data_IF_920507920320
#
_entry.id   IF_920507920320
#
_cell.length_a   1.000
_cell.length_b   1.000
_cell.length_c   1.000
_cell.angle_alpha   90.00
_cell.angle_beta   90.00
_cell.angle_gamma   90.00
#
_symmetry.space_group_name_H-M   'P 1'
#
loop_
_entity.id
_entity.type
_entity.pdbx_description
1 polymer ?
#
# COMPACT_ATOMS: atom_id res chain seq x y z
N UNK A 1 12.89 -1.52 26.79
CA UNK A 1 11.84 -1.51 26.16
C UNK A 1 12.21 -2.04 25.11
N UNK A 2 11.18 -2.79 24.31
CA UNK A 2 11.65 -3.52 23.22
C UNK A 2 11.44 -2.32 21.66
N UNK A 3 12.33 -1.90 20.92
CA UNK A 3 12.74 -0.81 20.21
C UNK A 3 11.82 -1.79 18.78
N UNK A 4 11.47 -2.58 18.53
CA UNK A 4 11.13 -3.01 17.44
C UNK A 4 9.73 -4.21 18.13
N UNK A 5 8.51 -3.78 17.29
CA UNK A 5 7.23 -4.65 17.66
C UNK A 5 6.29 -4.78 16.58
N UNK A 6 6.21 -5.97 16.95
CA UNK A 6 4.57 -6.22 15.62
C UNK A 6 3.07 -6.29 16.53
N UNK A 7 2.44 -5.51 16.04
CA UNK A 7 1.03 -5.59 16.56
C UNK A 7 0.07 -5.09 15.89
N UNK A 8 -1.48 -4.74 15.97
CA UNK A 8 -2.60 -4.94 15.37
C UNK A 8 -2.92 -3.22 15.00
N UNK A 9 -3.36 -2.66 14.08
CA UNK A 9 -3.88 -1.36 13.90
C UNK A 9 -5.46 -1.20 14.14
N UNK A 10 -5.60 -0.57 15.82
CA UNK A 10 -6.94 -0.94 16.31
C UNK A 10 -7.83 0.92 16.15
N UNK A 11 -7.16 2.16 15.64
CA UNK A 11 -7.53 2.81 14.76
C UNK A 11 -6.71 3.79 14.08
N UNK A 12 -7.26 4.02 12.76
CA UNK A 12 -6.78 5.16 12.22
C UNK A 12 -7.37 6.78 11.98
N UNK A 13 -6.43 7.36 11.98
CA UNK A 13 -6.91 9.31 11.63
C UNK A 13 -6.42 9.33 10.17
N UNK A 14 -6.79 9.09 9.18
CA UNK A 14 -6.54 9.69 7.75
C UNK A 14 -5.88 10.69 7.62
N UNK A 15 -6.81 11.67 8.30
CA UNK A 15 -6.36 13.30 8.13
C UNK A 15 -4.82 13.63 8.24
N UNK A 16 -4.52 12.70 9.60
CA UNK A 16 -3.03 13.17 9.98
C UNK A 16 -1.60 12.53 10.03
N UNK A 17 -2.31 11.17 8.95
CA UNK A 17 -1.46 10.10 8.75
C UNK A 17 -1.18 9.34 10.24
N UNK A 18 -2.06 9.44 10.95
CA UNK A 18 -1.56 8.26 12.36
C UNK A 18 -2.44 7.42 12.46
N UNK A 19 -1.97 6.51 13.36
CA UNK A 19 -2.86 5.25 14.03
C UNK A 19 -2.41 4.87 14.99
N UNK A 20 -3.62 4.31 15.77
CA UNK A 20 -3.30 3.76 17.59
C UNK A 20 -3.26 2.13 16.99
N UNK A 21 -2.10 1.67 17.55
CA UNK A 21 -1.72 -0.07 17.47
C UNK A 21 -1.90 -0.93 18.73
N UNK A 22 -2.66 -1.69 19.08
CA UNK A 22 -2.31 -2.79 20.01
C UNK A 22 -1.58 -3.89 19.84
N UNK A 23 -0.88 -4.03 20.99
CA UNK A 23 -0.15 -4.81 21.20
C UNK A 23 -0.48 -6.09 22.21
N UNK A 24 -0.52 -7.08 21.77
CA UNK A 24 -1.34 -8.02 22.31
C UNK A 24 -0.08 -9.29 23.29
N UNK A 25 0.86 -9.30 23.21
CA UNK A 25 2.05 -9.27 24.36
C UNK A 25 2.42 -8.49 25.58
N UNK A 26 1.51 -7.13 25.08
CA UNK A 26 1.66 -6.61 26.54
C UNK A 26 0.34 -6.32 26.97
N UNK A 27 -0.51 -7.06 27.24
CA UNK A 27 -1.68 -7.05 28.11
C UNK A 27 -2.76 -6.61 27.38
N UNK A 28 -2.56 -6.40 25.75
CA UNK A 28 -3.30 -5.47 25.14
C UNK A 28 -3.30 -3.74 25.40
N UNK A 29 -2.00 -3.46 25.92
CA UNK A 29 -1.50 -2.46 25.21
C UNK A 29 -1.97 -1.54 24.36
N UNK A 30 -2.37 -0.13 24.03
CA UNK A 30 -2.66 1.03 22.81
C UNK A 30 -1.73 1.64 23.17
N UNK A 31 -1.37 2.09 21.76
CA UNK A 31 -0.14 2.99 21.74
C UNK A 31 -1.49 4.27 21.79
N UNK A 32 -0.72 5.93 21.80
CA UNK A 32 -0.97 7.08 21.10
C UNK A 32 -1.11 6.84 19.73
N UNK A 33 -1.76 8.08 19.26
CA UNK A 33 -1.45 8.10 18.08
C UNK A 33 -0.14 8.20 17.23
N UNK A 34 0.76 7.40 16.94
CA UNK A 34 1.80 7.61 16.27
C UNK A 34 1.85 7.36 14.40
N UNK A 35 2.99 8.23 14.01
CA UNK A 35 2.70 8.53 12.20
C UNK A 35 3.34 7.19 11.78
N UNK A 36 2.34 6.84 10.19
CA UNK A 36 3.12 6.11 9.30
C UNK A 36 4.15 6.83 8.64
N UNK A 37 5.12 6.37 7.50
CA UNK A 37 5.95 6.44 7.37
C UNK A 37 5.54 7.44 5.84
N UNK A 38 5.93 8.31 5.39
CA UNK A 38 5.09 9.23 4.52
C UNK A 38 6.05 8.98 3.13
N UNK A 39 6.56 7.69 3.11
CA UNK A 39 6.98 7.42 1.80
C UNK A 39 5.76 7.07 0.23
N UNK A 40 4.41 6.18 0.91
CA UNK A 40 3.82 5.44 0.49
C UNK A 40 1.81 6.61 1.80
N UNK A 41 1.01 7.11 0.52
CA UNK A 41 -0.61 7.25 1.69
C UNK A 41 -1.25 5.67 0.70
N UNK A 42 -0.46 4.59 1.74
CA UNK A 42 -1.28 3.30 1.74
C UNK A 42 -1.47 2.85 2.80
N UNK A 43 -2.75 3.27 3.38
CA UNK A 43 -2.93 3.04 4.67
C UNK A 43 -3.30 1.12 4.76
N UNK A 44 -3.32 1.09 6.25
CA UNK A 44 -3.74 -0.39 6.02
C UNK A 44 -5.02 -0.70 6.71
N UNK A 45 -5.87 -1.81 7.19
CA UNK A 45 -6.92 -1.45 7.60
C UNK A 45 -6.78 -1.76 9.58
N UNK A 46 -8.00 -1.57 10.19
CA UNK A 46 -8.09 -1.76 11.19
C UNK A 46 -8.10 -3.47 11.27
N UNK A 47 -7.21 -4.10 12.46
CA UNK A 47 -6.54 -5.53 12.46
C UNK A 47 -5.58 -5.94 12.15
N UNK A 48 -5.06 -5.23 11.18
CA UNK A 48 -4.23 -5.26 10.01
C UNK A 48 -2.87 -5.43 11.42
N UNK A 49 -2.06 -6.52 11.02
CA UNK A 49 -0.96 -6.37 11.70
C UNK A 49 0.20 -5.54 11.00
N UNK A 50 1.08 -4.89 11.87
CA UNK A 50 2.16 -4.04 11.58
C UNK A 50 3.86 -3.82 12.24
N UNK A 51 4.62 -3.29 11.82
CA UNK A 51 5.61 -3.25 12.39
C UNK A 51 5.97 -1.77 12.81
N UNK A 52 6.10 -1.31 14.16
CA UNK A 52 6.16 -0.65 15.04
C UNK A 52 7.78 -0.24 15.09
N UNK A 53 8.17 0.58 14.90
CA UNK A 53 9.68 1.32 15.61
C UNK A 53 9.33 2.15 16.62
N UNK A 54 10.03 1.94 18.08
CA UNK A 54 9.82 3.06 19.29
C UNK A 54 11.09 3.33 19.36
N UNK A 55 10.84 4.99 19.22
CA UNK A 55 12.15 5.69 19.76
C UNK A 55 12.84 5.87 20.90
N UNK A 56 13.63 6.10 21.43
CA UNK A 56 14.40 5.17 22.58
C UNK A 56 14.29 6.68 23.80
N UNK A 57 14.07 7.57 23.28
CA UNK A 57 13.74 8.87 24.02
C UNK A 57 12.15 9.22 24.75
N UNK A 58 11.82 8.03 24.42
CA UNK A 58 10.19 7.95 25.45
C UNK A 58 9.65 6.98 24.80
N UNK A 59 8.77 6.30 26.06
CA UNK A 59 7.68 4.82 25.52
C UNK A 59 6.69 5.44 24.55
N UNK A 60 6.63 6.59 24.10
CA UNK A 60 5.58 7.29 23.11
C UNK A 60 5.77 7.85 21.63
N UNK A 61 6.78 8.34 21.40
CA UNK A 61 7.05 8.41 19.97
C UNK A 61 7.49 7.39 19.04
N UNK A 62 6.71 6.44 18.50
CA UNK A 62 6.95 5.36 17.43
C UNK A 62 6.42 5.62 15.64
N UNK A 63 7.36 4.60 14.92
CA UNK A 63 6.64 5.62 13.81
C UNK A 63 5.95 3.59 13.19
N UNK A 64 5.11 3.68 12.10
CA UNK A 64 4.63 2.22 11.79
C UNK A 64 5.60 2.26 10.52
N UNK A 65 5.78 1.04 10.03
CA UNK A 65 6.81 1.28 9.11
C UNK A 65 5.88 0.01 8.33
N UNK A 66 4.91 -0.70 8.39
CA UNK A 66 4.11 -0.91 7.59
C UNK A 66 3.83 -2.64 7.85
N UNK A 67 2.77 -2.95 7.01
CA UNK A 67 2.46 -4.67 7.26
C UNK A 67 3.76 -5.66 6.23
N UNK A 68 3.97 -5.96 7.01
CA UNK A 68 4.57 -7.58 6.65
C UNK A 68 3.91 -8.46 6.26
N UNK A 69 5.06 -9.51 4.94
CA UNK A 69 4.16 -10.65 5.31
C UNK A 69 4.03 -11.74 6.07
N UNK A 70 3.33 -12.39 6.39
CA UNK A 70 2.83 -13.22 6.79
C UNK A 70 1.85 -14.48 6.96
N UNK A 71 1.74 -15.48 7.26
CA UNK A 71 0.82 -16.46 6.98
C UNK A 71 -0.75 -16.10 6.57
N UNK A 72 -1.26 -14.93 7.27
CA UNK A 72 -2.64 -14.27 6.72
C UNK A 72 -2.39 -13.52 5.60
N UNK A 73 -0.89 -12.20 5.75
CA UNK A 73 -1.05 -11.16 4.75
C UNK A 73 -0.08 -12.18 3.49
N UNK A 74 -0.23 -12.81 2.52
CA UNK A 74 0.96 -13.61 1.69
C UNK A 74 0.74 -12.22 0.40
N UNK A 75 2.37 -12.52 0.01
CA UNK A 75 1.97 -12.08 -1.69
C UNK A 75 1.45 -12.55 -2.59
N UNK A 76 0.42 -11.90 -3.02
CA UNK A 76 -0.78 -12.60 -4.06
C UNK A 76 0.19 -13.45 -5.06
N UNK A 77 1.15 -13.15 -5.33
CA UNK A 77 2.17 -13.72 -6.52
C UNK A 77 3.39 -13.26 -6.19
N UNK A 78 4.48 -14.80 -6.95
CA UNK A 78 5.78 -14.40 -6.44
C UNK A 78 6.70 -14.97 -6.98
N UNK A 79 7.54 -14.51 -7.68
CA UNK A 79 8.56 -15.38 -8.44
C UNK A 79 9.90 -14.80 -8.59
N UNK A 80 10.91 -15.57 -8.69
CA UNK A 80 12.75 -14.26 -8.87
C UNK A 80 12.26 -13.02 -10.17
N UNK A 81 13.19 -12.24 -9.94
CA UNK A 81 12.54 -11.30 -11.24
C UNK A 81 11.30 -10.70 -10.75
N UNK A 82 9.96 -10.78 -10.15
CA UNK A 82 9.11 -9.50 -10.06
C UNK A 82 9.06 -8.93 -9.58
N UNK A 83 8.80 -7.39 -9.85
CA UNK A 83 8.11 -6.26 -9.25
C UNK A 83 6.29 -6.58 -9.19
N UNK A 84 5.97 -6.23 -8.19
CA UNK A 84 4.36 -6.15 -8.05
C UNK A 84 4.30 -4.91 -7.11
N UNK A 85 3.05 -4.20 -7.54
CA UNK A 85 2.60 -3.37 -6.50
C UNK A 85 1.09 -2.85 -6.66
N UNK A 86 0.59 -3.93 -5.81
CA UNK A 86 -0.88 -3.65 -6.08
C UNK A 86 -1.26 -2.04 -5.24
N UNK A 87 -2.17 -1.54 -6.06
CA UNK A 87 -2.24 0.19 -5.49
C UNK A 87 -4.16 -0.20 -5.08
N UNK A 88 -4.65 -0.92 -4.95
CA UNK A 88 -6.18 -1.90 -4.34
C UNK A 88 -5.79 -2.82 -2.92
N UNK A 89 -6.33 -2.72 -1.63
CA UNK A 89 -6.45 -3.72 -0.81
C UNK A 89 -6.71 -4.93 -1.17
N UNK A 90 -7.94 -5.41 -2.42
CA UNK A 90 -7.99 -6.36 -3.47
C UNK A 90 -7.02 -6.84 -4.54
N UNK A 91 -5.82 -7.59 -4.31
CA UNK A 91 -5.16 -8.04 -5.10
C UNK A 91 -5.65 -8.48 -6.91
N UNK A 92 -4.94 -7.68 -7.67
CA UNK A 92 -5.13 -7.67 -8.85
C UNK A 92 -6.22 -6.89 -9.56
N UNK A 93 -7.00 -5.66 -8.60
CA UNK A 93 -7.96 -4.63 -8.95
C UNK A 93 -7.13 -3.51 -9.99
N UNK A 94 -6.32 -3.24 -9.14
CA UNK A 94 -5.20 -2.32 -9.47
C UNK A 94 -3.77 -2.41 -9.11
N UNK A 95 -3.18 -2.86 -10.31
CA UNK A 95 -1.47 -3.06 -10.14
C UNK A 95 -0.61 -2.36 -10.99
N UNK A 96 0.53 -2.26 -10.49
CA UNK A 96 2.02 -2.30 -11.49
C UNK A 96 2.21 -3.45 -11.39
N UNK A 97 3.00 -4.11 -12.87
CA UNK A 97 3.40 -5.34 -12.23
C UNK A 97 4.81 -5.25 -13.52
N UNK A 98 5.92 -5.80 -13.55
CA UNK A 98 6.78 -5.85 -13.91
C UNK A 98 7.62 -7.47 -13.73
N UNK A 99 8.03 -8.04 -15.20
CA UNK A 99 8.61 -9.53 -14.64
C UNK A 99 9.65 -9.61 -15.82
N UNK A 100 10.97 -9.73 -15.25
CA UNK A 100 11.87 -9.43 -16.32
C UNK A 100 11.80 -10.49 -17.45
N UNK A 101 11.52 -11.90 -16.72
CA UNK A 101 11.79 -12.64 -17.72
C UNK A 101 10.58 -12.49 -19.17
N UNK A 102 9.45 -12.19 -19.14
CA UNK A 102 8.89 -11.79 -20.10
C UNK A 102 9.29 -10.46 -20.62
N UNK A 103 9.76 -9.34 -20.26
CA UNK A 103 10.10 -8.14 -20.28
C UNK A 103 8.30 -7.12 -20.05
N UNK A 104 7.63 -7.82 -19.81
CA UNK A 104 6.75 -6.96 -19.71
C UNK A 104 6.15 -5.98 -18.66
N UNK A 105 6.26 -5.02 -18.90
CA UNK A 105 5.26 -3.85 -17.75
C UNK A 105 4.00 -3.96 -17.94
N UNK A 106 2.83 -4.28 -16.71
CA UNK A 106 1.47 -4.19 -16.68
C UNK A 106 1.05 -3.07 -15.76
N UNK A 107 0.02 -2.39 -16.17
CA UNK A 107 -0.31 -1.27 -15.94
C UNK A 107 -1.75 -1.89 -15.80
N UNK A 108 -2.36 -1.91 -14.58
CA UNK A 108 -3.91 -2.30 -14.80
C UNK A 108 -4.90 -1.70 -13.52
N UNK A 109 -5.95 -0.97 -13.87
CA UNK A 109 -7.13 -0.59 -13.28
C UNK A 109 -8.49 -0.92 -14.09
N UNK A 110 -9.50 -0.34 -13.30
CA UNK A 110 -10.96 -0.57 -14.21
C UNK A 110 -11.14 0.94 -14.92
N UNK A 111 -10.35 2.01 -14.69
CA UNK A 111 -10.08 3.37 -15.70
C UNK A 111 -9.01 3.71 -15.29
N UNK A 112 -8.18 3.71 -16.29
CA UNK A 112 -7.12 4.65 -16.59
C UNK A 112 -7.00 6.04 -17.07
N UNK A 113 -6.97 7.14 -16.11
CA UNK A 113 -6.91 8.43 -16.67
C UNK A 113 -5.29 8.79 -16.70
N UNK A 114 -4.68 9.22 -18.16
CA UNK A 114 -3.56 10.01 -18.22
C UNK A 114 -4.14 11.67 -18.18
N UNK A 115 -3.39 12.34 -17.10
CA UNK A 115 -3.69 13.68 -17.01
C UNK A 115 -1.94 14.19 -17.03
N UNK A 116 -2.27 15.43 -17.57
CA UNK A 116 -1.53 16.53 -17.58
C UNK A 116 -1.71 18.10 -17.57
N UNK A 117 -1.05 19.03 -16.73
CA UNK A 117 -1.03 20.56 -16.73
C UNK A 117 -2.09 21.08 -17.83
N UNK A 118 -1.91 20.61 -19.20
CA UNK A 118 -2.32 20.99 -20.40
C UNK A 118 -4.06 20.24 -20.56
N UNK A 119 -4.69 18.54 -20.24
CA UNK A 119 -5.62 18.21 -20.14
C UNK A 119 -5.69 16.66 -19.83
N UNK A 120 -6.69 16.11 -19.73
CA UNK A 120 -6.65 14.38 -19.69
C UNK A 120 -7.10 13.88 -21.00
N UNK A 121 -6.95 12.50 -20.53
CA UNK A 121 -7.55 11.82 -21.41
C UNK A 121 -7.84 10.27 -20.85
N UNK A 122 -8.78 9.31 -21.08
CA UNK A 122 -8.61 8.12 -20.98
C UNK A 122 -7.55 6.98 -21.62
N UNK A 123 -7.48 6.36 -21.18
CA UNK A 123 -6.82 4.94 -22.09
C UNK A 123 -8.09 4.33 -23.13
N UNK A 124 -9.45 4.21 -22.94
CA UNK A 124 -10.52 3.94 -23.47
C UNK A 124 -10.70 4.88 -24.60
N UNK A 125 -10.74 6.31 -24.17
CA UNK A 125 -11.00 7.25 -25.73
C UNK A 125 -9.73 7.37 -26.47
N UNK A 126 -8.74 6.99 -26.12
CA UNK A 126 -7.95 6.68 -26.93
C UNK A 126 -7.71 5.19 -27.92
N UNK A 127 -8.11 4.33 -27.42
CA UNK A 127 -8.28 3.13 -28.21
C UNK A 127 -9.29 3.46 -29.35
N UNK A 128 -10.39 3.77 -28.60
CA UNK A 128 -11.43 3.98 -29.30
C UNK A 128 -11.16 5.18 -30.84
N UNK A 129 -10.49 5.80 -30.45
CA UNK A 129 -10.19 6.91 -31.39
C UNK A 129 -8.98 6.02 -32.50
N UNK A 130 -8.19 5.55 -31.84
CA UNK A 130 -7.20 4.66 -33.07
C UNK A 130 -8.28 3.87 -34.04
N UNK A 131 -9.19 2.81 -33.60
CA UNK A 131 -9.99 2.00 -33.98
C UNK A 131 -10.76 3.10 -35.20
N UNK A 132 -11.48 4.15 -34.88
CA UNK A 132 -12.15 5.00 -35.87
C UNK A 132 -11.12 5.54 -36.68
N UNK A 133 -9.63 5.80 -36.56
CA UNK A 133 -8.88 5.64 -37.79
C UNK A 133 -8.24 5.15 -38.36
N UNK A 134 -8.39 3.72 -37.83
CA UNK A 134 -7.93 2.45 -38.92
C UNK A 134 -8.64 1.56 -39.63
N UNK A 135 -9.94 2.22 -39.47
CA UNK A 135 -11.28 1.82 -39.74
C UNK A 135 -11.53 2.87 -41.66
N UNK A 136 -10.88 3.61 -41.75
CA UNK A 136 -10.94 4.32 -42.68
C UNK A 136 -9.59 4.10 -44.18
#
# INVERSE_FOLDING_TARGET
>A
MDEIRLGKISSINYTDGTARVTYADRNGAVTREIPFLSVEYSMPEIGDMVLVVHLSNGAEAGVILGRPWSGKNRPPESAERLYRKDLSPTAGKSMFRYDDDSGILRIKAPTIILETDTGNTTIKSLLERIAALESK
#
